data_IF_457632129647
#
_entry.id   IF_457632129647
#
_cell.length_a   1.000
_cell.length_b   1.000
_cell.length_c   1.000
_cell.angle_alpha   90.00
_cell.angle_beta   90.00
_cell.angle_gamma   90.00
#
_symmetry.space_group_name_H-M   'P 1'
#
loop_
_entity.id
_entity.type
_entity.pdbx_description
1 polymer ?
#
# COMPACT_ATOMS: atom_id res chain seq x y z
N UNK A 1 -66.83 -18.41 -14.15
CA UNK A 1 -65.70 -16.62 -13.40
C UNK A 1 -64.99 -17.03 -12.54
N UNK A 2 -63.96 -17.97 -12.36
CA UNK A 2 -62.78 -18.60 -11.58
C UNK A 2 -60.93 -18.72 -12.02
N UNK A 3 -61.21 -18.11 -13.36
CA UNK A 3 -59.80 -18.49 -13.78
C UNK A 3 -58.90 -17.17 -14.56
N UNK A 4 -59.21 -15.80 -14.01
CA UNK A 4 -58.83 -15.16 -14.32
C UNK A 4 -58.03 -14.27 -13.11
N UNK A 5 -58.50 -14.34 -11.76
CA UNK A 5 -57.63 -14.26 -10.82
C UNK A 5 -55.90 -14.92 -10.52
N UNK A 6 -55.86 -16.40 -11.21
CA UNK A 6 -55.01 -16.78 -11.23
C UNK A 6 -53.66 -16.29 -12.04
N UNK A 7 -53.35 -15.56 -12.75
CA UNK A 7 -52.57 -14.99 -13.52
C UNK A 7 -52.33 -13.31 -12.96
N UNK A 8 -52.80 -12.68 -11.35
CA UNK A 8 -52.17 -11.48 -11.20
C UNK A 8 -51.34 -11.75 -10.16
N UNK A 9 -51.47 -12.98 -9.44
CA UNK A 9 -50.60 -13.14 -8.44
C UNK A 9 -48.85 -13.72 -8.83
N UNK A 10 -48.66 -13.61 -10.19
CA UNK A 10 -47.33 -14.12 -10.89
C UNK A 10 -46.25 -12.89 -11.43
N UNK A 11 -47.02 -11.55 -10.86
CA UNK A 11 -46.73 -10.57 -11.47
C UNK A 11 -46.15 -9.82 -10.27
N UNK A 12 -46.30 -10.27 -9.05
CA UNK A 12 -45.12 -9.35 -8.02
C UNK A 12 -44.36 -10.04 -7.41
N UNK A 13 -43.47 -10.76 -8.42
CA UNK A 13 -42.13 -11.33 -7.61
C UNK A 13 -41.10 -9.88 -8.22
N UNK A 14 -41.10 -9.18 -8.03
CA UNK A 14 -40.39 -8.05 -8.35
C UNK A 14 -39.14 -8.37 -7.75
N UNK A 15 -38.14 -9.20 -8.67
CA UNK A 15 -36.79 -9.49 -8.40
C UNK A 15 -36.14 -8.44 -7.55
N UNK A 16 -36.24 -8.37 -6.19
CA UNK A 16 -34.99 -7.38 -5.52
C UNK A 16 -33.79 -8.17 -5.99
N UNK A 17 -33.31 -7.38 -6.80
CA UNK A 17 -32.10 -7.73 -7.51
C UNK A 17 -31.30 -6.50 -7.00
N UNK A 18 -30.55 -7.11 -5.81
CA UNK A 18 -29.71 -5.99 -4.61
C UNK A 18 -28.66 -5.87 -6.17
N UNK A 19 -28.75 -4.49 -6.58
CA UNK A 19 -27.71 -4.21 -7.64
C UNK A 19 -26.59 -4.47 -6.73
N UNK A 20 -25.31 -4.88 -7.10
CA UNK A 20 -24.36 -5.60 -6.56
C UNK A 20 -23.57 -4.10 -6.43
N UNK A 21 -23.27 -4.01 -4.68
CA UNK A 21 -22.53 -2.48 -4.81
C UNK A 21 -21.17 -3.18 -5.51
N UNK A 22 -20.87 -2.11 -6.60
CA UNK A 22 -20.07 -1.42 -7.42
C UNK A 22 -18.59 -0.86 -6.11
N UNK A 23 -17.45 -1.43 -6.86
CA UNK A 23 -15.99 -1.44 -5.67
C UNK A 23 -16.32 0.18 -5.69
N UNK A 24 -16.43 0.54 -4.57
CA UNK A 24 -15.90 1.97 -3.99
C UNK A 24 -15.07 2.36 -4.42
N UNK A 25 -14.30 3.20 -5.57
CA UNK A 25 -13.79 3.98 -5.63
C UNK A 25 -12.78 4.82 -4.36
N UNK A 26 -11.75 4.39 -3.32
CA UNK A 26 -11.01 5.07 -2.31
C UNK A 26 -10.21 6.57 -2.69
N UNK A 27 -9.51 6.33 -3.41
CA UNK A 27 -8.57 7.14 -4.37
C UNK A 27 -8.71 6.74 -5.82
N UNK A 28 -9.13 8.20 -6.29
CA UNK A 28 -9.44 8.26 -8.41
C UNK A 28 -7.99 8.32 -8.53
N UNK A 29 -7.00 7.95 -9.07
CA UNK A 29 -5.68 7.71 -9.73
C UNK A 29 -5.12 6.79 -10.21
N UNK A 30 -3.61 6.97 -10.30
CA UNK A 30 -2.74 5.62 -10.36
C UNK A 30 -1.61 5.98 -9.72
N UNK A 31 -1.78 4.54 -8.56
CA UNK A 31 -1.35 4.83 -7.26
C UNK A 31 -1.40 3.03 -7.08
N UNK A 32 -0.48 2.68 -8.07
CA UNK A 32 -0.15 1.17 -8.30
C UNK A 32 1.38 0.59 -6.82
N UNK A 33 0.98 -0.91 -6.66
CA UNK A 33 1.92 -1.05 -5.90
C UNK A 33 1.92 -0.85 -3.99
N UNK A 34 0.40 -0.76 -3.36
CA UNK A 34 0.02 0.26 -2.22
C UNK A 34 0.92 -0.64 -1.66
N UNK A 35 1.41 0.00 -0.29
CA UNK A 35 1.79 -0.94 0.62
C UNK A 35 1.40 0.16 2.09
N UNK A 36 0.03 -0.44 2.72
CA UNK A 36 -0.24 0.26 4.21
C UNK A 36 0.03 -0.36 5.53
N UNK A 37 0.21 0.58 6.08
CA UNK A 37 0.69 0.41 7.68
C UNK A 37 -0.22 0.54 8.45
N UNK A 38 -0.33 -0.24 9.50
CA UNK A 38 -1.36 0.78 10.53
C UNK A 38 -0.55 0.67 11.82
N UNK A 39 -0.71 2.19 12.93
CA UNK A 39 -0.25 2.59 13.62
C UNK A 39 -0.91 2.69 14.56
N UNK A 40 -1.60 1.91 15.27
CA UNK A 40 -2.37 2.35 15.97
C UNK A 40 -3.79 2.56 15.96
N UNK A 41 -4.47 3.61 15.63
CA UNK A 41 -5.46 4.04 15.33
C UNK A 41 -5.35 4.29 13.77
N UNK A 42 -4.23 4.92 13.28
CA UNK A 42 -3.88 5.67 12.18
C UNK A 42 -3.76 4.60 11.35
N UNK A 43 -3.34 4.67 9.42
CA UNK A 43 -3.52 4.48 8.74
C UNK A 43 -2.79 4.71 7.72
N UNK A 44 -1.00 4.79 7.28
CA UNK A 44 -0.34 5.30 6.53
C UNK A 44 -0.16 4.24 5.27
N UNK A 45 -0.31 5.09 4.32
CA UNK A 45 -0.25 4.28 2.27
C UNK A 45 1.08 4.92 1.90
N UNK A 46 1.34 4.30 1.18
CA UNK A 46 2.84 4.91 0.06
C UNK A 46 2.21 4.07 -1.09
N UNK A 47 2.78 4.10 -2.43
CA UNK A 47 2.80 3.38 -3.49
C UNK A 47 3.64 3.80 -4.59
N UNK A 48 4.09 2.69 -5.76
CA UNK A 48 5.22 2.73 -6.37
C UNK A 48 5.73 4.43 -6.94
N UNK A 49 6.36 5.66 -7.48
CA UNK A 49 6.54 6.45 -7.89
C UNK A 49 6.84 6.96 -8.83
N UNK A 50 7.48 5.22 -9.77
CA UNK A 50 8.01 5.33 -10.60
C UNK A 50 8.98 6.20 -11.08
N UNK A 51 9.27 7.14 -12.07
CA UNK A 51 10.09 8.26 -12.46
C UNK A 51 9.59 9.51 -12.02
N UNK A 52 8.13 9.63 -10.91
CA UNK A 52 7.75 10.95 -10.35
C UNK A 52 8.60 11.54 -8.96
N UNK A 53 9.13 12.48 -9.04
CA UNK A 53 9.83 13.02 -8.03
C UNK A 53 9.40 14.45 -7.41
N UNK A 54 10.01 14.78 -6.37
CA UNK A 54 10.15 13.91 -5.48
C UNK A 54 8.78 12.55 -5.21
N UNK A 55 9.28 11.31 -4.33
CA UNK A 55 8.88 10.26 -4.87
C UNK A 55 8.00 9.44 -3.44
N UNK A 56 7.34 8.80 -3.04
CA UNK A 56 7.00 7.86 -1.92
C UNK A 56 6.00 8.71 -1.31
N UNK A 57 4.57 9.17 -2.15
CA UNK A 57 3.27 10.31 -1.16
C UNK A 57 2.78 9.24 -0.20
N UNK A 58 2.90 9.96 1.04
CA UNK A 58 2.59 9.52 2.12
C UNK A 58 1.09 10.21 2.54
N UNK A 59 0.55 9.04 2.46
CA UNK A 59 -1.31 9.13 2.80
C UNK A 59 -1.57 8.94 4.58
N UNK A 60 -2.34 9.31 4.67
CA UNK A 60 -3.06 8.96 6.02
C UNK A 60 -4.59 8.75 6.10
N UNK A 61 -5.01 7.82 6.96
CA UNK A 61 -6.31 7.48 7.32
C UNK A 61 -6.53 7.28 8.41
N UNK A 62 -7.79 7.41 8.68
CA UNK A 62 -8.27 6.86 10.34
C UNK A 62 -9.40 5.30 9.85
N UNK A 63 -9.92 5.20 8.99
CA UNK A 63 -10.75 4.71 8.50
C UNK A 63 -10.88 3.84 7.38
N UNK A 64 -9.47 3.82 6.23
CA UNK A 64 -9.22 3.41 5.47
C UNK A 64 -10.18 4.10 3.79
N UNK A 65 -11.09 4.76 4.16
CA UNK A 65 -12.01 5.46 3.72
C UNK A 65 -11.77 6.57 2.77
N UNK A 66 -11.20 7.69 3.62
CA UNK A 66 -10.65 9.23 3.41
C UNK A 66 -9.57 9.04 3.63
N UNK A 67 -8.79 9.52 2.61
CA UNK A 67 -7.00 9.39 2.74
C UNK A 67 -6.60 10.95 2.54
N UNK A 68 -5.76 12.13 3.15
CA UNK A 68 -5.47 12.67 3.21
C UNK A 68 -3.78 12.23 2.69
N UNK A 69 -2.90 13.59 1.86
CA UNK A 69 -1.32 13.42 1.79
C UNK A 69 -0.81 14.03 2.87
N UNK A 70 0.51 13.37 3.36
CA UNK A 70 1.00 13.60 4.14
C UNK A 70 2.21 14.69 3.90
N UNK A 71 3.58 13.70 3.28
CA UNK A 71 4.25 14.37 3.09
C UNK A 71 4.93 13.12 1.51
N UNK A 72 6.23 13.46 1.11
CA UNK A 72 7.10 12.98 0.69
C UNK A 72 8.21 12.05 0.72
N UNK A 73 8.32 11.31 0.75
CA UNK A 73 9.40 10.68 1.71
C UNK A 73 11.06 10.55 1.00
N UNK A 74 10.68 10.50 -0.21
CA UNK A 74 11.87 10.18 -1.21
C UNK A 74 12.11 11.61 -1.93
N UNK A 75 12.93 12.71 -1.29
CA UNK A 75 13.35 14.15 -1.90
C UNK A 75 14.54 13.89 -3.49
N UNK A 76 15.52 12.50 -3.26
CA UNK A 76 15.83 12.58 -4.27
C UNK A 76 15.64 11.05 -5.13
N UNK A 77 15.95 11.02 -6.39
CA UNK A 77 15.27 10.14 -7.37
C UNK A 77 16.95 9.47 -7.88
N UNK A 78 16.97 7.73 -7.24
CA UNK A 78 17.42 7.05 -7.79
C UNK A 78 17.24 5.86 -8.53
N UNK A 79 16.21 6.61 -9.69
CA UNK A 79 15.76 5.69 -11.14
C UNK A 79 14.15 5.58 -10.60
N UNK A 80 13.47 4.42 -11.81
CA UNK A 80 12.63 4.54 -11.08
C UNK A 80 12.33 3.72 -9.84
N UNK A 81 11.69 4.32 -9.18
CA UNK A 81 11.53 3.83 -7.64
C UNK A 81 9.79 2.84 -7.67
N UNK A 82 10.08 1.47 -7.51
CA UNK A 82 8.92 0.70 -7.53
C UNK A 82 8.51 -0.19 -5.95
N UNK A 83 6.92 -0.64 -6.31
CA UNK A 83 6.75 -1.64 -5.45
C UNK A 83 7.59 -1.33 -3.70
N UNK A 84 6.93 -0.04 -3.27
CA UNK A 84 7.25 -0.01 -2.03
C UNK A 84 7.27 -0.77 -0.69
N UNK A 85 7.94 -1.00 0.86
CA UNK A 85 7.27 -1.85 1.73
C UNK A 85 7.17 -0.86 2.74
N UNK A 86 6.51 0.02 3.09
CA UNK A 86 6.43 0.69 4.33
C UNK A 86 6.33 -0.38 5.77
N UNK A 87 7.09 -0.22 6.37
CA UNK A 87 6.74 -0.69 7.54
C UNK A 87 7.26 0.21 8.42
N UNK A 88 6.58 -0.15 9.69
CA UNK A 88 7.43 0.61 11.68
C UNK A 88 8.19 -0.66 12.23
N UNK A 89 9.17 -0.55 12.38
CA UNK A 89 10.16 -1.20 13.27
C UNK A 89 11.07 -0.25 14.53
N UNK A 90 11.13 -0.75 16.03
CA UNK A 90 11.68 -0.30 16.84
C UNK A 90 11.39 1.48 16.54
N UNK A 91 10.06 1.76 16.93
CA UNK A 91 9.61 3.29 16.67
C UNK A 91 10.17 4.04 15.59
N UNK A 92 10.22 3.35 14.21
CA UNK A 92 11.09 4.08 13.44
C UNK A 92 10.72 3.33 12.23
N UNK A 93 10.11 4.62 10.98
CA UNK A 93 9.68 4.13 10.14
C UNK A 93 10.51 3.79 8.87
N UNK A 94 10.03 2.79 7.84
CA UNK A 94 11.43 2.74 6.82
C UNK A 94 10.05 2.25 5.22
N UNK A 95 10.66 2.56 4.48
CA UNK A 95 10.24 1.91 3.44
C UNK A 95 11.28 1.86 2.24
N UNK A 96 11.15 -0.24 2.03
CA UNK A 96 12.10 -0.93 1.20
C UNK A 96 11.29 -0.62 -0.02
N UNK A 97 12.35 -0.70 -0.88
CA UNK A 97 12.27 -0.61 -2.61
C UNK A 97 13.13 -0.62 -3.39
N UNK A 98 12.80 -1.33 -4.52
CA UNK A 98 13.98 -1.56 -5.71
C UNK A 98 14.18 -0.19 -6.41
N UNK A 99 14.68 -0.37 -6.93
CA UNK A 99 15.54 0.82 -7.75
C UNK A 99 16.57 0.55 -8.59
N UNK A 100 16.94 1.12 -9.84
CA UNK A 100 18.03 0.67 -10.07
C UNK A 100 18.75 -0.37 -10.33
N UNK A 101 18.50 -1.12 -10.47
CA UNK A 101 18.86 -2.86 -10.31
C UNK A 101 18.63 -2.97 -9.01
N UNK A 102 18.80 -3.03 -7.86
CA UNK A 102 19.01 -3.03 -6.28
C UNK A 102 17.61 -2.49 -5.61
N UNK A 103 17.75 -2.77 -4.29
CA UNK A 103 16.92 -2.09 -3.35
C UNK A 103 17.54 -1.47 -2.25
N UNK A 104 16.74 -0.40 -1.82
CA UNK A 104 17.05 0.63 -1.10
C UNK A 104 16.32 0.59 -0.43
N UNK A 105 17.05 1.51 1.30
CA UNK A 105 15.71 1.47 2.57
C UNK A 105 15.92 3.20 2.52
N UNK A 106 14.92 4.07 3.29
CA UNK A 106 15.09 5.25 3.70
C UNK A 106 14.30 5.40 4.85
N UNK A 107 14.59 5.75 6.08
CA UNK A 107 13.78 6.20 7.28
C UNK A 107 13.78 7.45 7.64
N UNK A 108 12.74 7.17 8.87
CA UNK A 108 12.47 8.53 9.24
C UNK A 108 12.13 8.22 10.51
N UNK A 109 12.15 9.10 11.81
CA UNK A 109 11.69 8.43 13.15
C UNK A 109 10.12 9.38 13.23
N UNK A 110 9.47 10.16 12.31
CA UNK A 110 8.20 10.81 12.40
C UNK A 110 7.90 10.25 10.58
N UNK A 111 6.74 9.92 10.60
CA UNK A 111 6.22 9.90 10.12
C UNK A 111 5.97 10.73 8.69
N UNK A 112 6.25 11.81 9.02
CA UNK A 112 5.76 13.40 8.09
C UNK A 112 7.68 13.64 7.67
N UNK A 113 8.83 12.57 8.02
CA UNK A 113 9.78 13.04 7.94
C UNK A 113 10.58 14.51 9.32
N UNK A 114 11.60 14.62 8.80
CA UNK A 114 12.24 14.51 7.83
C UNK A 114 12.76 13.05 7.35
N UNK A 115 12.79 12.26 5.88
CA UNK A 115 13.13 10.92 5.79
C UNK A 115 14.36 11.06 5.56
N UNK A 116 15.43 10.02 5.45
CA UNK A 116 17.06 10.09 5.61
C UNK A 116 17.12 9.77 4.12
N UNK A 117 18.48 10.10 3.86
CA UNK A 117 18.81 10.14 2.12
C UNK A 117 18.42 8.39 1.73
N UNK A 118 18.96 8.04 1.13
CA UNK A 118 18.81 6.66 0.61
C UNK A 118 19.82 5.47 0.66
N UNK A 119 19.65 4.69 1.15
CA UNK A 119 21.05 3.53 1.31
C UNK A 119 20.53 2.46 0.48
N UNK A 120 21.64 1.86 -0.37
CA UNK A 120 21.46 1.38 -1.21
C UNK A 120 22.00 -0.25 -0.61
N UNK A 121 20.80 -1.39 -0.15
CA UNK A 121 21.43 -2.35 0.17
C UNK A 121 22.13 -3.77 -0.80
N UNK A 122 22.37 -2.76 -1.89
CA UNK A 122 23.04 -4.02 -2.73
C UNK A 122 22.69 -5.35 -2.88
N UNK A 123 21.37 -5.68 -2.63
CA UNK A 123 20.62 -6.82 -2.75
C UNK A 123 19.55 -6.68 -4.51
N UNK A 124 19.68 -7.70 -4.73
CA UNK A 124 18.92 -7.62 -6.09
C UNK A 124 17.18 -8.42 -6.20
N UNK A 125 16.89 -8.49 -6.71
CA UNK A 125 15.26 -8.60 -6.90
C UNK A 125 14.34 -7.51 -6.64
N UNK A 126 13.06 -7.93 -6.69
CA UNK A 126 11.86 -6.57 -6.46
C UNK A 126 10.87 -7.04 -5.50
N UNK A 127 10.06 -6.36 -5.23
CA UNK A 127 8.84 -6.57 -4.29
C UNK A 127 9.29 -6.98 -2.93
N UNK A 128 10.09 -5.87 -2.31
CA UNK A 128 10.59 -6.33 -1.12
C UNK A 128 9.43 -6.41 0.03
N UNK A 129 9.72 -7.31 1.00
CA UNK A 129 8.81 -6.99 2.09
C UNK A 129 9.54 -7.38 3.50
N UNK A 130 9.78 -6.87 4.45
CA UNK A 130 10.16 -6.44 5.64
C UNK A 130 9.63 -7.58 6.70
N UNK A 131 10.30 -8.64 7.62
CA UNK A 131 9.70 -8.75 8.86
C UNK A 131 10.86 -9.18 9.49
N UNK A 132 10.46 -9.24 11.14
CA UNK A 132 11.33 -9.32 11.94
C UNK A 132 11.00 -10.71 12.31
N UNK A 133 11.81 -11.59 13.34
CA UNK A 133 11.95 -12.78 13.96
C UNK A 133 11.09 -12.30 15.72
N UNK A 134 10.99 -13.17 16.38
CA UNK A 134 10.51 -13.19 17.56
C UNK A 134 11.77 -12.31 18.34
N UNK A 135 13.31 -12.92 17.78
CA UNK A 135 14.31 -12.47 18.38
C UNK A 135 14.94 -11.17 18.13
N UNK A 136 14.17 -10.18 17.12
CA UNK A 136 14.15 -9.16 16.76
C UNK A 136 15.50 -9.22 15.59
N UNK A 137 15.30 -10.33 14.81
CA UNK A 137 16.69 -10.25 14.26
C UNK A 137 15.09 -9.77 12.72
N UNK A 138 16.17 -8.98 11.41
CA UNK A 138 15.38 -8.29 10.87
C UNK A 138 15.66 -9.14 9.04
N UNK A 139 14.94 -9.08 8.30
CA UNK A 139 14.98 -10.12 7.50
C UNK A 139 14.11 -9.02 6.18
N UNK A 140 14.30 -8.86 4.86
CA UNK A 140 14.10 -8.73 3.58
C UNK A 140 14.07 -9.98 2.90
N UNK A 141 12.48 -10.06 2.55
CA UNK A 141 12.16 -11.06 1.44
C UNK A 141 11.96 -10.40 0.02
N UNK A 142 11.99 -11.30 -1.01
CA UNK A 142 11.84 -10.42 -2.49
C UNK A 142 11.36 -11.21 -2.98
N UNK A 143 10.47 -11.39 -4.34
CA UNK A 143 9.98 -11.73 -5.06
C UNK A 143 10.69 -13.05 -5.55
N UNK A 144 9.82 -13.89 -5.77
CA UNK A 144 11.01 -15.61 -6.60
C UNK A 144 11.85 -16.06 -5.24
N UNK A 145 11.22 -16.07 -3.99
CA UNK A 145 11.16 -16.58 -3.08
C UNK A 145 12.70 -16.52 -2.60
N UNK A 146 13.46 -15.31 -2.47
CA UNK A 146 15.11 -14.83 -2.05
C UNK A 146 14.63 -14.12 -1.02
N UNK A 147 15.91 -14.12 0.17
CA UNK A 147 15.72 -13.34 1.44
C UNK A 147 16.69 -13.33 1.69
N UNK A 148 17.21 -12.15 2.20
CA UNK A 148 18.63 -11.61 3.18
C UNK A 148 17.81 -11.65 4.47
N UNK A 149 19.09 -11.43 5.80
CA UNK A 149 18.86 -11.18 6.89
C UNK A 149 20.11 -9.38 6.89
N UNK A 150 18.89 -8.04 7.47
CA UNK A 150 19.57 -7.17 7.34
C UNK A 150 20.30 -7.11 8.48
#
# INVERSE_FOLDING_TARGET
>A
MKKVISLFLFFLMVWNSSAKDFPKVILAGDYPDPSILRDGKDYYMTHSPFYYAPGFLIWHSQDLEHWEPVCRAMAQWEGSAMAPDLVKYNNRYYIYYPAAGTNWVIWADDIRGPWSEPVDLKVKGIDPGHVADAEGKRYLYLSEGKGVQL
#
